data_IF_164542828298
#
_entry.id   IF_164542828298
#
_cell.length_a   1.000
_cell.length_b   1.000
_cell.length_c   1.000
_cell.angle_alpha   90.00
_cell.angle_beta   90.00
_cell.angle_gamma   90.00
#
_symmetry.space_group_name_H-M   'P 1'
#
loop_
_entity.id
_entity.type
_entity.pdbx_description
1 polymer ?
#
# COMPACT_ATOMS: atom_id res chain seq x y z
N UNK A 1 -11.24 21.90 22.13
CA UNK A 1 -10.77 22.51 21.21
C UNK A 1 -11.36 21.81 20.07
N UNK A 2 -12.08 20.73 20.78
CA UNK A 2 -13.25 19.49 19.97
C UNK A 2 -14.27 19.51 18.99
N UNK A 3 -14.63 20.43 19.54
CA UNK A 3 -16.58 21.02 18.62
C UNK A 3 -16.24 21.42 17.29
N UNK A 4 -15.08 22.49 17.27
CA UNK A 4 -15.09 22.36 15.78
C UNK A 4 -14.64 22.04 14.77
N UNK A 5 -13.94 20.83 15.20
CA UNK A 5 -13.42 19.46 14.72
C UNK A 5 -14.32 18.56 14.07
N UNK A 6 -15.20 18.59 14.99
CA UNK A 6 -16.44 17.38 15.03
C UNK A 6 -17.11 18.18 14.20
N UNK A 7 -18.23 19.13 14.07
CA UNK A 7 -18.37 20.12 13.64
C UNK A 7 -18.34 20.27 11.94
N UNK A 8 -16.90 20.48 11.68
CA UNK A 8 -16.14 20.72 10.10
C UNK A 8 -16.28 18.81 9.66
N UNK A 9 -15.98 17.81 10.81
CA UNK A 9 -16.20 16.58 10.02
C UNK A 9 -17.56 16.09 9.43
N UNK A 10 -18.20 16.89 10.19
CA UNK A 10 -19.98 16.66 9.79
C UNK A 10 -20.57 17.36 8.56
N UNK A 11 -19.89 18.37 8.53
CA UNK A 11 -19.69 19.56 7.11
C UNK A 11 -19.23 18.62 5.83
N UNK A 12 -18.31 18.06 5.94
CA UNK A 12 -17.36 17.72 5.05
C UNK A 12 -17.90 15.81 4.68
N UNK A 13 -18.84 15.32 5.55
CA UNK A 13 -19.12 14.44 5.23
C UNK A 13 -20.63 14.42 4.61
N UNK A 14 -21.20 15.30 5.29
CA UNK A 14 -22.79 16.03 4.28
C UNK A 14 -22.79 16.80 2.75
N UNK A 15 -21.21 16.90 2.12
CA UNK A 15 -20.87 17.52 1.42
C UNK A 15 -20.94 17.20 -0.12
N UNK A 16 -22.33 17.28 -0.74
CA UNK A 16 -22.34 16.32 -1.99
C UNK A 16 -21.44 17.15 -3.29
N UNK A 17 -21.01 17.82 -3.05
CA UNK A 17 -19.44 18.44 -4.16
C UNK A 17 -18.34 17.38 -3.35
N UNK A 18 -18.50 16.97 -2.73
CA UNK A 18 -17.19 15.92 -2.53
C UNK A 18 -17.09 14.58 -1.95
N UNK A 19 -16.87 14.25 -3.46
CA UNK A 19 -17.06 12.60 -3.78
C UNK A 19 -16.04 11.80 -3.10
N UNK A 20 -15.48 11.89 -1.53
CA UNK A 20 -14.58 11.01 -1.15
C UNK A 20 -15.17 9.46 -1.13
N UNK A 21 -14.60 8.86 -1.68
CA UNK A 21 -15.42 7.12 -1.77
C UNK A 21 -14.22 6.33 -1.20
N UNK A 22 -14.19 5.02 -0.75
CA UNK A 22 -13.12 4.10 -0.29
C UNK A 22 -12.58 2.91 -1.05
N UNK A 23 -13.01 3.26 -2.28
CA UNK A 23 -12.52 2.36 -3.60
C UNK A 23 -11.23 2.37 -3.86
N UNK A 24 -10.35 3.17 -3.65
CA UNK A 24 -8.90 3.45 -3.85
C UNK A 24 -8.33 2.68 -2.36
N UNK A 25 -8.86 2.82 -1.04
CA UNK A 25 -8.13 1.69 0.31
C UNK A 25 -8.42 0.71 -0.20
N UNK A 26 -9.44 -0.27 -0.87
CA UNK A 26 -9.65 -1.53 -1.12
C UNK A 26 -8.78 -1.90 -2.81
N UNK A 27 -8.10 -0.63 -3.01
CA UNK A 27 -7.09 -1.47 -4.06
C UNK A 27 -6.43 -2.22 -3.89
N UNK A 28 -6.37 -3.36 -3.63
CA UNK A 28 -5.34 -4.37 -3.03
C UNK A 28 -5.61 -5.63 -3.64
N UNK A 29 -4.77 -6.17 -4.31
CA UNK A 29 -4.61 -8.15 -4.65
C UNK A 29 -3.43 -7.95 -5.50
N UNK A 30 -3.36 -8.74 -6.30
CA UNK A 30 -2.46 -9.67 -7.41
C UNK A 30 -3.35 -9.57 -8.73
N UNK A 31 -2.92 -8.86 -9.61
CA UNK A 31 -3.25 -8.68 -11.22
C UNK A 31 -1.94 -9.73 -12.17
N UNK A 32 -1.59 -9.73 -12.49
CA UNK A 32 -1.05 -11.46 -12.78
C UNK A 32 0.34 -11.42 -12.52
N UNK A 33 0.62 -13.25 -12.52
CA UNK A 33 2.44 -13.63 -11.32
C UNK A 33 2.82 -14.69 -12.77
N UNK A 34 4.39 -14.63 -12.96
CA UNK A 34 4.86 -15.34 -14.14
C UNK A 34 5.72 -15.27 -13.32
N UNK A 35 6.22 -16.72 -12.64
CA UNK A 35 7.14 -16.81 -11.58
C UNK A 35 8.02 -17.06 -12.61
N UNK A 36 8.39 -18.09 -13.07
CA UNK A 36 9.67 -18.34 -14.13
C UNK A 36 10.04 -17.04 -14.83
N UNK A 37 9.55 -16.25 -15.09
CA UNK A 37 9.88 -14.74 -15.55
C UNK A 37 10.15 -13.89 -14.46
N UNK A 38 10.07 -14.25 -13.04
CA UNK A 38 10.32 -13.47 -12.07
C UNK A 38 9.42 -11.95 -11.61
N UNK A 39 8.13 -12.35 -12.63
CA UNK A 39 7.25 -11.04 -12.56
C UNK A 39 6.04 -11.33 -11.53
N UNK A 40 5.97 -10.39 -11.40
CA UNK A 40 4.85 -9.92 -10.44
C UNK A 40 4.13 -8.62 -10.58
N UNK A 41 3.06 -8.30 -10.99
CA UNK A 41 2.01 -7.48 -10.98
C UNK A 41 0.95 -7.41 -9.81
N UNK A 42 0.90 -6.16 -9.14
CA UNK A 42 -0.10 -6.08 -7.71
C UNK A 42 -0.56 -4.83 -8.23
N UNK A 43 -1.54 -4.67 -7.36
CA UNK A 43 -2.31 -3.55 -7.20
C UNK A 43 -1.56 -2.91 -6.15
N UNK A 44 -1.21 -1.13 -6.31
CA UNK A 44 -0.64 -0.48 -5.10
C UNK A 44 -0.80 -0.45 -3.73
N UNK A 45 -2.29 -0.84 -3.15
CA UNK A 45 -2.94 -1.41 -1.90
C UNK A 45 -2.06 -2.48 -1.37
N UNK A 46 -1.67 -2.97 -2.05
CA UNK A 46 -1.08 -5.01 -1.36
C UNK A 46 -0.29 -5.07 -0.92
N UNK A 47 -0.63 -5.17 0.60
CA UNK A 47 0.86 -5.54 1.63
C UNK A 47 1.79 -6.16 1.49
N UNK A 48 3.03 -5.48 1.53
CA UNK A 48 4.15 -6.46 1.48
C UNK A 48 4.11 -8.07 1.91
N UNK A 49 3.16 -8.03 3.17
CA UNK A 49 2.96 -9.53 4.03
C UNK A 49 2.19 -10.34 2.29
N UNK A 50 1.43 -9.60 2.07
CA UNK A 50 0.91 -10.36 0.77
C UNK A 50 1.36 -11.51 0.26
N UNK A 51 2.37 -9.97 -0.73
CA UNK A 51 3.40 -10.58 -1.83
C UNK A 51 4.29 -11.63 -1.44
N UNK A 52 5.24 -11.50 -0.59
CA UNK A 52 5.68 -12.20 -0.09
C UNK A 52 5.16 -13.81 0.28
N UNK A 53 4.21 -13.97 1.42
CA UNK A 53 2.97 -15.38 0.81
C UNK A 53 3.18 -15.80 -0.35
N UNK A 54 2.92 -15.10 -1.37
CA UNK A 54 2.60 -15.59 -2.57
C UNK A 54 4.51 -16.31 -3.36
N UNK A 55 5.13 -15.66 -3.01
CA UNK A 55 6.42 -15.72 -3.93
C UNK A 55 7.47 -16.81 -2.88
N UNK A 56 6.96 -17.13 -1.65
CA UNK A 56 6.94 -18.47 -1.09
C UNK A 56 6.53 -19.26 -1.41
N UNK A 57 5.46 -19.39 -2.11
CA UNK A 57 4.95 -21.09 -2.54
C UNK A 57 5.42 -21.05 -3.95
N UNK A 58 6.71 -20.36 -4.08
CA UNK A 58 7.27 -20.48 -5.28
C UNK A 58 8.89 -20.81 -5.10
N UNK A 59 9.24 -20.87 -3.84
CA UNK A 59 10.38 -20.72 -3.18
C UNK A 59 11.50 -19.39 -3.65
N UNK A 60 10.35 -18.20 -3.51
CA UNK A 60 11.04 -16.93 -4.81
C UNK A 60 11.18 -16.18 -3.24
N UNK A 61 12.24 -15.26 -3.10
CA UNK A 61 12.51 -14.36 -2.20
C UNK A 61 12.06 -12.74 -2.71
N UNK A 62 11.48 -11.74 -2.05
CA UNK A 62 11.36 -10.52 -2.00
C UNK A 62 12.71 -10.15 -2.55
N UNK A 63 13.10 -9.09 -3.49
CA UNK A 63 13.90 -9.20 -3.76
C UNK A 63 14.64 -7.37 -3.88
N UNK A 64 13.83 -6.85 -2.45
CA UNK A 64 14.17 -5.71 -1.29
C UNK A 64 13.49 -5.81 0.80
N UNK A 65 13.87 -5.21 0.62
CA UNK A 65 13.93 -5.02 2.23
C UNK A 65 12.82 -4.18 2.78
N UNK A 66 11.81 -4.20 3.66
CA UNK A 66 10.97 -3.28 4.26
C UNK A 66 11.03 -3.44 5.44
N UNK A 67 11.06 -2.84 6.03
CA UNK A 67 10.68 -2.32 7.98
C UNK A 67 9.55 -2.97 8.45
N UNK A 68 8.38 -2.52 7.96
CA UNK A 68 7.05 -3.15 7.89
C UNK A 68 6.46 -4.06 7.10
N UNK A 69 5.78 -4.91 7.27
CA UNK A 69 5.13 -5.96 5.74
C UNK A 69 3.62 -5.98 6.08
N UNK A 70 3.15 -4.95 6.73
CA UNK A 70 1.90 -4.36 6.76
C UNK A 70 1.75 -3.33 5.65
N UNK A 71 2.54 -2.39 5.46
CA UNK A 71 2.31 -1.63 4.59
C UNK A 71 2.31 -1.51 3.41
N UNK A 72 1.65 -1.04 2.14
CA UNK A 72 1.33 -1.47 0.85
C UNK A 72 2.64 -1.68 0.38
N UNK A 73 3.10 -1.90 -1.15
CA UNK A 73 3.81 -2.32 -1.89
C UNK A 73 4.37 -0.45 -2.58
N UNK A 74 2.52 0.28 -2.69
CA UNK A 74 2.93 1.53 -3.28
C UNK A 74 3.39 2.97 -2.32
N UNK A 75 3.27 2.38 -1.62
CA UNK A 75 3.67 3.29 -0.09
C UNK A 75 5.38 3.24 0.28
N UNK A 76 5.72 1.63 0.13
CA UNK A 76 7.12 1.02 0.10
C UNK A 76 7.69 2.12 -1.25
N UNK A 77 7.07 1.88 -2.45
CA UNK A 77 7.84 2.62 -3.35
C UNK A 77 7.85 4.43 -3.42
N UNK A 78 6.82 4.91 -2.47
CA UNK A 78 6.62 6.03 -2.11
C UNK A 78 7.96 6.62 -0.93
N UNK A 79 8.03 5.97 -0.41
CA UNK A 79 8.36 5.81 1.02
C UNK A 79 10.14 5.37 0.84
N UNK A 80 10.38 4.68 -0.52
CA UNK A 80 12.08 4.35 -0.84
C UNK A 80 13.19 5.33 -0.54
N UNK A 81 12.67 6.82 -1.09
CA UNK A 81 13.71 7.16 -0.28
C UNK A 81 14.61 7.66 1.19
N UNK A 82 13.73 7.27 2.01
CA UNK A 82 13.92 7.52 3.04
C UNK A 82 14.15 5.94 4.00
N UNK A 83 14.55 4.63 2.93
CA UNK A 83 14.58 3.23 3.70
C UNK A 83 16.38 3.40 3.04
N UNK A 84 17.10 3.88 2.46
CA UNK A 84 18.19 3.84 2.98
C UNK A 84 18.77 5.07 3.97
N UNK A 85 18.98 4.73 5.31
CA UNK A 85 20.10 5.49 5.88
C UNK A 85 21.29 6.25 4.36
N UNK A 86 21.47 7.10 4.86
CA UNK A 86 22.44 7.75 4.11
C UNK A 86 24.25 6.75 4.46
N UNK A 87 24.69 6.03 3.60
CA UNK A 87 25.56 5.40 3.76
C UNK A 87 26.43 6.06 3.34
N UNK A 88 27.16 7.22 4.19
CA UNK A 88 28.72 7.44 4.37
C UNK A 88 28.35 8.44 5.49
#
# INVERSE_FOLDING_TARGET
MDKRIEQLQKLVKNASSLHINRELLDYSGMVEYYPEELVIAVKAGTPIAQIKKQLERNNQPLPFYTNDDSVSIGAVYLMADKIYPTAC
#
